data_IF_856036561871
#
_entry.id   IF_856036561871
#
_cell.length_a   1.000
_cell.length_b   1.000
_cell.length_c   1.000
_cell.angle_alpha   90.00
_cell.angle_beta   90.00
_cell.angle_gamma   90.00
#
_symmetry.space_group_name_H-M   'P 1'
#
loop_
_entity.id
_entity.type
_entity.pdbx_description
1 polymer ?
#
# COMPACT_ATOMS: atom_id res chain seq x y z
N UNK A 1 23.17 -6.96 -7.17
CA UNK A 1 22.10 -6.60 -8.52
C UNK A 1 21.70 -5.56 -7.99
N UNK A 2 21.50 -5.05 -9.25
CA UNK A 2 20.82 -3.68 -9.78
C UNK A 2 19.80 -3.72 -9.72
N UNK A 3 18.93 -3.72 -8.86
CA UNK A 3 17.69 -3.69 -8.98
C UNK A 3 16.82 -1.89 -8.97
N UNK A 4 17.93 -0.95 -8.50
CA UNK A 4 17.76 0.40 -8.67
C UNK A 4 17.79 0.53 -10.35
N UNK A 5 18.72 0.73 -10.95
CA UNK A 5 18.72 0.85 -12.14
C UNK A 5 16.97 -0.11 -13.02
N UNK A 6 17.09 -1.06 -12.95
CA UNK A 6 15.47 -1.68 -13.15
C UNK A 6 14.31 -0.70 -13.38
N UNK A 7 14.25 -0.12 -12.32
CA UNK A 7 12.88 0.98 -11.29
C UNK A 7 12.80 1.88 -12.42
N UNK A 8 13.87 2.76 -12.91
CA UNK A 8 14.15 3.63 -13.61
C UNK A 8 14.40 3.56 -15.30
N UNK A 9 14.48 1.83 -15.66
CA UNK A 9 14.86 1.91 -16.49
C UNK A 9 13.60 1.74 -18.05
N UNK A 10 12.30 1.82 -17.43
CA UNK A 10 10.87 1.80 -18.01
C UNK A 10 10.72 3.33 -18.46
N UNK A 11 11.03 4.55 -17.00
CA UNK A 11 11.33 5.65 -17.83
C UNK A 11 11.95 6.05 -18.61
N UNK A 12 13.18 5.88 -18.44
CA UNK A 12 14.48 6.14 -19.45
C UNK A 12 14.16 5.40 -20.31
N UNK A 13 13.83 4.47 -20.78
CA UNK A 13 13.56 4.65 -21.95
C UNK A 13 12.68 5.28 -22.66
N UNK A 14 11.86 5.46 -22.48
CA UNK A 14 10.30 6.22 -23.09
C UNK A 14 10.85 7.83 -22.69
N UNK A 15 11.67 8.58 -22.56
CA UNK A 15 12.85 9.35 -22.47
C UNK A 15 13.43 9.35 -23.77
N UNK A 16 13.97 8.31 -23.67
CA UNK A 16 15.38 7.93 -25.19
C UNK A 16 14.55 8.03 -26.58
N UNK A 17 12.76 7.40 -26.17
CA UNK A 17 12.48 7.57 -27.75
C UNK A 17 11.94 8.95 -28.65
N UNK A 18 12.46 9.58 -27.27
CA UNK A 18 11.61 11.28 -27.90
C UNK A 18 10.19 11.47 -27.67
N UNK A 19 9.75 10.59 -26.42
CA UNK A 19 7.92 11.02 -26.17
C UNK A 19 7.91 11.02 -24.65
N UNK A 20 8.38 12.46 -24.93
CA UNK A 20 8.10 12.84 -23.51
C UNK A 20 6.84 13.20 -23.19
N UNK A 21 4.96 13.14 -23.32
CA UNK A 21 4.26 13.16 -23.51
C UNK A 21 4.04 11.52 -22.86
N UNK A 22 4.89 10.80 -23.39
CA UNK A 22 4.20 9.32 -23.16
C UNK A 22 5.12 9.44 -21.68
N UNK A 23 6.38 9.52 -21.58
CA UNK A 23 7.24 9.35 -20.36
C UNK A 23 6.16 9.98 -19.30
N UNK A 24 6.17 11.25 -18.92
CA UNK A 24 5.55 11.87 -17.83
C UNK A 24 4.22 10.65 -17.78
N UNK A 25 3.20 10.18 -18.55
CA UNK A 25 2.35 9.69 -18.37
C UNK A 25 2.82 8.29 -17.49
N UNK A 26 3.57 7.64 -18.59
CA UNK A 26 4.01 5.84 -17.96
C UNK A 26 4.89 6.97 -16.36
N UNK A 27 5.69 7.78 -16.32
CA UNK A 27 6.03 8.32 -14.29
C UNK A 27 4.79 8.33 -13.67
N UNK A 28 3.56 8.84 -13.82
CA UNK A 28 2.31 9.22 -13.26
C UNK A 28 2.19 7.90 -13.21
N UNK A 29 2.11 6.98 -13.88
CA UNK A 29 1.15 5.62 -12.92
C UNK A 29 2.51 4.67 -12.86
N UNK A 30 3.28 5.22 -12.97
CA UNK A 30 4.36 4.37 -12.27
C UNK A 30 4.60 4.84 -11.01
N UNK A 31 5.00 5.40 -10.56
CA UNK A 31 4.83 6.00 -8.87
C UNK A 31 3.67 5.42 -8.23
N UNK A 32 2.86 5.70 -8.47
CA UNK A 32 1.76 4.83 -7.71
C UNK A 32 1.31 3.21 -7.86
N UNK A 33 2.07 2.79 -9.47
CA UNK A 33 2.27 0.95 -9.19
C UNK A 33 3.26 0.69 -8.77
N UNK A 34 4.63 1.62 -8.00
CA UNK A 34 5.63 1.08 -6.61
C UNK A 34 4.91 1.18 -5.99
N UNK A 35 4.21 1.73 -5.42
CA UNK A 35 3.35 2.27 -4.29
C UNK A 35 2.49 1.06 -3.53
N UNK A 36 1.43 1.00 -4.72
CA UNK A 36 0.79 0.15 -4.61
C UNK A 36 1.29 -1.46 -4.62
N UNK A 37 2.43 -2.36 -5.79
CA UNK A 37 3.40 -2.90 -5.62
C UNK A 37 3.97 -3.28 -4.17
N UNK A 38 4.52 -2.12 -3.64
CA UNK A 38 4.91 -2.34 -2.37
C UNK A 38 4.06 -1.83 -0.95
N UNK A 39 2.95 -2.11 -1.23
CA UNK A 39 1.88 -2.11 -0.07
C UNK A 39 0.70 -2.05 0.41
N UNK A 40 0.21 -2.83 -0.87
CA UNK A 40 -1.14 -3.27 -0.60
C UNK A 40 -1.71 -4.19 1.08
N UNK A 41 -0.64 -4.87 1.60
CA UNK A 41 -0.41 -5.41 2.97
C UNK A 41 -0.21 -4.53 4.08
N UNK A 42 0.00 -3.12 3.74
CA UNK A 42 -0.44 -2.00 4.37
C UNK A 42 -1.13 -1.39 5.02
N UNK A 43 -2.07 -0.89 3.85
CA UNK A 43 -3.68 -0.61 4.53
C UNK A 43 -4.44 -1.74 4.52
N UNK A 44 -4.21 -3.01 4.24
CA UNK A 44 -4.80 -4.22 4.84
C UNK A 44 -4.49 -4.47 6.35
N UNK A 45 -3.58 -4.53 6.91
CA UNK A 45 -3.21 -4.64 8.23
C UNK A 45 -3.71 -3.29 9.02
N UNK A 46 -3.60 -2.04 8.32
CA UNK A 46 -4.14 -0.85 9.09
C UNK A 46 -5.87 -0.68 9.59
N UNK A 47 -6.19 -1.80 8.40
CA UNK A 47 -7.55 -2.17 8.71
C UNK A 47 -7.50 -2.95 9.57
N UNK A 48 -7.04 -4.08 9.44
CA UNK A 48 -7.28 -5.44 10.51
C UNK A 48 -6.89 -5.13 11.89
N UNK A 49 -5.98 -4.21 12.03
CA UNK A 49 -5.42 -3.68 13.26
C UNK A 49 -6.30 -3.12 14.35
N UNK A 50 -6.72 -2.07 12.99
CA UNK A 50 -8.10 -1.67 14.14
C UNK A 50 -9.18 -1.97 13.88
N UNK A 51 -9.73 -3.35 13.19
CA UNK A 51 -10.64 -3.91 13.64
C UNK A 51 -10.41 -4.67 15.10
N UNK A 52 -9.25 -5.29 15.20
CA UNK A 52 -8.87 -6.09 15.83
C UNK A 52 -9.01 -4.95 17.66
N UNK A 53 -8.33 -3.89 17.61
CA UNK A 53 -8.57 -3.28 18.86
C UNK A 53 -9.97 -2.76 18.95
N UNK A 54 -10.48 -2.66 18.54
CA UNK A 54 -12.02 -2.50 18.34
C UNK A 54 -12.66 -3.54 18.81
N UNK A 55 -13.17 -4.61 18.49
CA UNK A 55 -13.20 -5.99 18.95
C UNK A 55 -12.75 -6.13 20.47
N UNK A 56 -11.32 -6.23 20.69
CA UNK A 56 -10.92 -6.27 21.71
C UNK A 56 -11.38 -5.44 23.34
N UNK A 57 -11.60 -4.45 22.88
CA UNK A 57 -12.28 -3.32 23.48
C UNK A 57 -13.52 -3.37 23.70
N UNK A 58 -14.33 -3.81 23.10
CA UNK A 58 -16.69 -4.61 22.93
C UNK A 58 -16.30 -6.04 24.05
N UNK A 59 -14.90 -7.10 23.45
CA UNK A 59 -15.20 -7.98 24.20
C UNK A 59 -14.46 -7.65 25.48
N UNK A 60 -14.21 -6.74 26.35
CA UNK A 60 -13.81 -6.61 27.54
C UNK A 60 -15.30 -5.95 28.00
N UNK A 61 -15.89 -5.16 27.96
CA UNK A 61 -17.63 -4.82 28.26
C UNK A 61 -18.19 -5.82 28.15
N UNK A 62 -18.36 -6.74 27.36
CA UNK A 62 -19.19 -7.99 27.43
C UNK A 62 -18.91 -8.93 28.85
N UNK A 63 -17.60 -8.88 28.50
CA UNK A 63 -17.43 -10.24 30.14
C UNK A 63 -17.83 -9.72 31.56
N UNK A 64 -18.16 -8.76 31.58
CA UNK A 64 -18.07 -7.62 32.70
C UNK A 64 -19.80 -7.99 32.93
N UNK A 65 -20.62 -8.20 31.87
CA UNK A 65 -21.97 -8.29 32.13
C UNK A 65 -22.39 -10.01 32.09
N UNK A 66 -21.87 -11.06 32.21
CA UNK A 66 -22.16 -12.42 32.64
C UNK A 66 -21.28 -12.65 33.82
N UNK A 67 -21.01 -11.72 34.70
CA UNK A 67 -20.74 -12.37 36.05
C UNK A 67 -21.44 -11.88 37.43
N UNK A 68 -22.56 -11.08 36.88
CA UNK A 68 -23.33 -9.79 37.88
C UNK A 68 -24.88 -11.30 37.60
N UNK A 69 -24.76 -12.16 36.92
CA UNK A 69 -26.27 -13.04 36.64
C UNK A 69 -25.90 -14.64 37.68
#
# INVERSE_FOLDING_TARGET
>A
MNYVLALFLPPLSILLIGRIFLSIVVFVIWIPAIIFSGGLTHPMFIALAWILIYQAGAEKRMGRFTRDD
#
